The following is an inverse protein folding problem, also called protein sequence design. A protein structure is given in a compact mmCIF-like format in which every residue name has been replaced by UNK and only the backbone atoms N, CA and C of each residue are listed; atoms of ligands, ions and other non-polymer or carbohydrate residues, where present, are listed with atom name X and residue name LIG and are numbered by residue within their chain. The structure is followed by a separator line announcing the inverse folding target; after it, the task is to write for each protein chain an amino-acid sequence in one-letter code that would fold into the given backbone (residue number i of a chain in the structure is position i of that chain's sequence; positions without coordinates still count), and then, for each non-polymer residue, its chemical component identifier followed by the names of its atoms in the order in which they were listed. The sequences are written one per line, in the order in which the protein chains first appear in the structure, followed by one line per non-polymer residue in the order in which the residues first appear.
data_IF_503328475403
#
_entry.id   IF_503328475403
#
_cell.length_a   1.000
_cell.length_b   1.000
_cell.length_c   1.000
_cell.angle_alpha   90.00
_cell.angle_beta   90.00
_cell.angle_gamma   90.00
#
_symmetry.space_group_name_H-M   'P 1'
#
loop_
_entity.id
_entity.type
_entity.pdbx_description
1 polymer ?
#
# COMPACT_ATOMS: atom_id res chain seq x y z
N UNK A 1 4.04 7.73 21.58
CA UNK A 1 3.23 7.98 20.08
C UNK A 1 2.33 7.44 19.91
N UNK A 2 1.04 7.83 19.10
CA UNK A 2 -0.24 7.52 18.94
C UNK A 2 0.46 6.86 17.56
N UNK A 3 0.29 4.95 17.61
CA UNK A 3 0.12 4.38 16.14
C UNK A 3 -1.43 4.46 15.23
N UNK A 4 -0.89 4.86 14.07
CA UNK A 4 -1.76 4.51 13.28
C UNK A 4 -2.08 3.39 12.12
N UNK A 5 -3.08 2.67 12.09
CA UNK A 5 -3.37 1.32 11.00
C UNK A 5 -2.60 1.38 9.79
N UNK A 6 -2.12 0.72 9.67
CA UNK A 6 -1.75 0.12 8.12
C UNK A 6 -2.63 -0.83 7.60
N UNK A 7 -3.35 -0.18 6.27
CA UNK A 7 -4.00 -0.87 5.38
C UNK A 7 -3.83 -1.45 4.21
N UNK A 8 -4.05 -2.34 3.93
CA UNK A 8 -3.72 -3.47 2.40
C UNK A 8 -4.52 -3.42 2.25
N UNK A 9 -4.64 -3.75 0.69
CA UNK A 9 -5.74 -4.00 -0.50
C UNK A 9 -5.37 -5.22 -1.15
N UNK A 10 -5.68 -6.31 -0.62
CA UNK A 10 -5.69 -7.54 -2.18
C UNK A 10 -6.69 -8.50 -2.31
N UNK A 11 -6.82 -9.10 -3.86
CA UNK A 11 -7.54 -10.52 -3.96
C UNK A 11 -6.62 -11.73 -4.10
N UNK A 12 -7.00 -12.73 -3.56
CA UNK A 12 -5.70 -13.88 -3.83
C UNK A 12 -4.96 -13.99 -2.62
N UNK A 13 -3.82 -14.87 -3.12
CA UNK A 13 -2.87 -14.85 -1.91
C UNK A 13 -1.51 -15.68 -2.47
N UNK A 14 -0.95 -14.54 -3.43
CA UNK A 14 0.57 -15.01 -4.20
C UNK A 14 1.42 -14.84 -2.98
N UNK A 15 2.44 -15.57 -3.08
CA UNK A 15 3.35 -15.68 -2.15
C UNK A 15 4.34 -14.40 -1.49
N UNK A 16 4.62 -13.60 -2.50
CA UNK A 16 4.99 -12.35 -1.85
C UNK A 16 3.90 -11.61 -0.73
N UNK A 17 2.64 -11.60 -0.94
CA UNK A 17 1.77 -11.09 -0.07
C UNK A 17 2.29 -11.06 1.58
N UNK A 18 2.27 -12.41 2.00
CA UNK A 18 3.06 -12.58 3.15
C UNK A 18 4.20 -12.06 3.63
N UNK A 19 5.14 -12.00 3.03
CA UNK A 19 6.43 -10.90 3.09
C UNK A 19 5.95 -9.36 3.51
N UNK A 20 5.24 -8.57 2.68
CA UNK A 20 4.66 -7.43 2.92
C UNK A 20 4.16 -7.02 4.04
N UNK A 21 3.10 -8.66 4.57
CA UNK A 21 2.35 -8.16 5.59
C UNK A 21 2.99 -8.48 7.05
N UNK A 22 4.07 -9.42 7.23
CA UNK A 22 4.90 -10.28 8.26
C UNK A 22 5.81 -8.59 8.09
N UNK A 23 6.24 -8.69 7.16
CA UNK A 23 7.60 -7.28 7.62
C UNK A 23 6.69 -5.83 8.24
N UNK A 24 5.44 -5.54 7.97
CA UNK A 24 4.99 -4.19 8.43
C UNK A 24 4.43 -4.66 10.12
N UNK A 25 4.24 -5.83 10.01
CA UNK A 25 3.70 -6.15 11.65
C UNK A 25 5.07 -6.27 12.05
N UNK A 26 6.22 -6.61 11.64
CA UNK A 26 7.58 -6.80 12.47
C UNK A 26 8.00 -5.00 12.76
N UNK A 27 8.07 -4.41 11.91
CA UNK A 27 8.35 -2.90 11.91
C UNK A 27 7.22 -2.33 12.75
N UNK A 28 6.46 -2.72 12.64
CA UNK A 28 5.21 -1.65 13.28
C UNK A 28 4.06 -2.65 14.20
N UNK A 29 4.80 -2.89 15.42
CA UNK A 29 4.39 -4.21 16.35
C UNK A 29 3.20 -3.78 17.13
N UNK A 30 2.76 -2.44 16.84
CA UNK A 30 1.72 -1.52 17.81
C UNK A 30 0.76 -0.95 17.17
N UNK A 31 1.03 -1.28 15.75
CA UNK A 31 0.08 -0.35 14.96
C UNK A 31 -0.94 -1.75 14.76
N UNK A 32 -2.58 -1.14 14.09
CA UNK A 32 -3.44 -1.95 13.96
C UNK A 32 -2.87 -2.60 12.39
N UNK A 33 -3.23 -3.81 11.65
CA UNK A 33 -3.08 -3.56 10.32
C UNK A 33 -3.87 -4.47 9.86
N UNK A 34 -4.58 -3.78 8.74
CA UNK A 34 -6.13 -4.39 8.19
C UNK A 34 -5.56 -4.99 6.77
N UNK A 35 -6.20 -5.77 6.42
CA UNK A 35 -6.41 -6.73 4.87
C UNK A 35 -7.34 -6.76 4.26
N UNK A 36 -7.87 -5.81 3.47
CA UNK A 36 -9.03 -6.25 2.84
C UNK A 36 -8.91 -6.84 1.81
N UNK A 37 -9.71 -7.79 1.86
CA UNK A 37 -9.11 -9.09 0.69
C UNK A 37 -10.36 -9.99 -0.02
N UNK A 38 -10.23 -11.18 0.09
CA UNK A 38 -11.15 -12.59 -0.16
C UNK A 38 -10.95 -13.52 0.84
N UNK A 39 -11.72 -14.52 0.51
CA UNK A 39 -11.49 -15.98 1.13
C UNK A 39 -10.30 -16.57 1.34
N UNK A 40 -9.48 -16.03 0.07
CA UNK A 40 -7.75 -16.80 -0.46
C UNK A 40 -7.08 -16.17 0.40
N UNK A 41 -7.22 -15.09 0.49
CA UNK A 41 -6.34 -14.48 1.97
C UNK A 41 -6.33 -14.33 3.30
N UNK A 42 -7.49 -14.77 3.59
CA UNK A 42 -8.21 -14.53 4.81
C UNK A 42 -7.37 -15.96 6.10
N UNK A 43 -6.27 -15.60 6.44
CA UNK A 43 -5.58 -16.48 6.67
C UNK A 43 -4.19 -16.78 7.71
N UNK A 44 -4.03 -14.99 7.88
CA UNK A 44 -3.41 -14.24 8.49
C UNK A 44 -3.45 -13.69 9.62
N UNK A 45 -2.57 -14.82 10.39
CA UNK A 45 -3.55 -14.44 12.08
C UNK A 45 -3.05 -13.02 13.36
N UNK A 46 -2.70 -12.67 12.57
CA UNK A 46 -1.49 -11.74 13.05
C UNK A 46 -1.85 -9.97 12.24
N UNK A 47 -2.97 -10.03 11.61
CA UNK A 47 -3.50 -8.91 11.53
C UNK A 47 -5.30 -9.07 11.36
N UNK A 48 -6.15 -8.06 11.59
CA UNK A 48 -7.51 -8.06 10.88
C UNK A 48 -7.81 -8.20 9.76
N UNK A 49 -8.35 -9.71 8.98
CA UNK A 49 -8.72 -9.67 7.87
C UNK A 49 -9.77 -9.05 7.62
N UNK A 50 -10.62 -8.40 6.88
CA UNK A 50 -11.75 -7.62 6.37
C UNK A 50 -12.02 -8.16 4.91
N UNK A 51 -13.17 -8.51 5.06
CA UNK A 51 -13.79 -9.24 3.32
C UNK A 51 -14.34 -7.88 2.88
N UNK A 52 -13.27 -7.89 1.82
CA UNK A 52 -13.82 -6.71 0.73
C UNK A 52 -15.04 -6.77 0.08
N UNK A 53 -15.74 -7.91 -0.22
CA UNK A 53 -17.20 -8.25 -0.63
C UNK A 53 -17.96 -6.90 -0.01
N UNK A 54 -17.89 -6.79 1.80
CA UNK A 54 -18.85 -6.27 2.16
C UNK A 54 -19.01 -4.75 2.07
N UNK A 55 -18.56 -4.21 1.46
CA UNK A 55 -18.42 -2.84 0.72
C UNK A 55 -18.29 -2.39 -0.82
N UNK A 56 -19.25 -3.83 -1.28
CA UNK A 56 -19.24 -4.29 -3.20
C UNK A 56 -20.36 -2.56 -3.01
N UNK A 57 -21.15 -2.44 -2.86
CA UNK A 57 -22.06 -1.68 -3.09
C UNK A 57 -21.90 -0.07 -4.06
N UNK A 58 -20.21 0.40 -3.12
CA UNK A 58 -19.25 1.59 -3.20
C UNK A 58 -18.93 1.41 -4.46
N UNK A 59 -18.05 0.09 -4.73
CA UNK A 59 -17.03 0.06 -5.42
C UNK A 59 -18.17 0.11 -7.06
N UNK A 60 -19.13 -0.75 -6.97
CA UNK A 60 -19.93 -0.95 -7.92
C UNK A 60 -20.93 0.77 -8.30
N UNK A 61 -20.92 1.30 -7.98
CA UNK A 61 -20.70 3.14 -8.37
C UNK A 61 -20.05 2.93 -9.62
N UNK A 62 -18.65 3.17 -8.84
CA UNK A 62 -17.73 3.69 -9.66
C UNK A 62 -17.37 2.54 -11.40
N UNK A 63 -17.82 1.60 -10.97
CA UNK A 63 -17.59 0.21 -11.99
C UNK A 63 -18.62 0.88 -12.62
N UNK A 64 -19.77 0.65 -12.53
CA UNK A 64 -20.71 1.47 -13.38
C UNK A 64 -20.62 2.57 -14.56
N UNK A 65 -19.80 3.26 -14.36
CA UNK A 65 -19.36 4.06 -14.82
C UNK A 65 -17.85 4.35 -15.62
N UNK A 66 -17.01 2.84 -15.11
CA UNK A 66 -15.77 3.11 -15.67
C UNK A 66 -15.83 2.77 -17.22
N UNK A 67 -14.72 3.32 -17.65
CA UNK A 67 -14.58 3.32 -19.33
C UNK A 67 -13.23 3.14 -19.38
N UNK A 68 -12.31 2.13 -19.71
CA UNK A 68 -11.18 1.33 -19.48
C UNK A 68 -10.28 2.38 -20.68
N UNK A 69 -8.96 2.64 -20.36
CA UNK A 69 -8.51 3.36 -21.06
C UNK A 69 -7.12 3.05 -20.66
N UNK A 70 -6.12 2.04 -21.15
CA UNK A 70 -5.05 1.18 -20.57
C UNK A 70 -4.70 0.41 -21.37
N UNK A 71 -3.29 0.49 -21.25
CA UNK A 71 -2.31 -1.03 -21.83
C UNK A 71 -2.41 -2.19 -21.35
N UNK A 72 -3.30 -2.12 -19.83
CA UNK A 72 -3.07 -2.90 -19.03
C UNK A 72 -4.52 -4.00 -18.88
N UNK A 73 -4.93 -5.13 -18.24
CA UNK A 73 -6.22 -5.87 -18.46
C UNK A 73 -6.69 -4.84 -17.87
N UNK A 74 -8.43 -4.73 -18.22
CA UNK A 74 -9.09 -4.12 -17.96
C UNK A 74 -10.01 -4.04 -16.69
N UNK A 75 -9.59 -5.82 -15.95
CA UNK A 75 -10.47 -6.44 -14.76
C UNK A 75 -9.08 -5.79 -14.07
N UNK A 76 -7.82 -5.80 -14.10
CA UNK A 76 -6.43 -5.38 -13.40
C UNK A 76 -6.37 -3.95 -13.18
N UNK A 77 -6.98 -2.95 -13.87
CA UNK A 77 -7.04 -1.99 -13.98
C UNK A 77 -8.40 -1.04 -13.18
N UNK A 78 -9.57 -1.75 -13.27
CA UNK A 78 -10.16 -1.22 -12.23
C UNK A 78 -10.37 -1.89 -11.44
N UNK A 79 -9.74 -2.58 -11.06
CA UNK A 79 -9.50 -3.31 -9.09
C UNK A 79 -8.27 -2.11 -8.48
N UNK A 80 -7.38 -1.59 -9.80
CA UNK A 80 -6.68 -0.29 -9.04
C UNK A 80 -7.29 0.94 -8.50
N UNK A 81 -8.55 0.73 -9.10
CA UNK A 81 -9.22 2.14 -8.72
C UNK A 81 -10.30 1.69 -7.37
N UNK A 82 -10.72 0.61 -7.84
CA UNK A 82 -12.09 0.32 -6.81
C UNK A 82 -11.32 -0.10 -5.55
N UNK A 83 -10.64 0.19 -4.94
CA UNK A 83 -9.60 -0.32 -3.72
C UNK A 83 -9.75 0.81 -2.80
N UNK A 84 -9.95 1.78 -3.68
CA UNK A 84 -9.94 3.19 -2.61
C UNK A 84 -11.68 3.55 -2.25
N UNK A 85 -12.46 2.78 -3.12
CA UNK A 85 -14.10 3.26 -2.75
C UNK A 85 -14.24 2.13 -1.58
N UNK A 86 -13.10 0.54 -1.68
CA UNK A 86 -13.07 -0.46 -0.39
C UNK A 86 -13.08 -0.20 0.71
N UNK A 87 -11.46 0.93 0.58
CA UNK A 87 -11.26 1.50 1.89
C UNK A 87 -11.57 3.05 2.25
N UNK A 88 -12.65 3.84 1.58
CA UNK A 88 -12.83 4.89 2.25
C UNK A 88 -14.56 4.19 2.86
N UNK A 89 -14.98 3.32 2.21
CA UNK A 89 -16.09 2.61 3.29
C UNK A 89 -15.81 2.06 4.30
N UNK A 90 -14.85 1.10 4.43
CA UNK A 90 -14.43 1.26 5.53
C UNK A 90 -13.67 1.47 6.82
N UNK A 91 -12.98 2.71 6.16
CA UNK A 91 -12.65 3.69 7.17
C UNK A 91 -13.96 4.38 7.54
N UNK A 92 -15.02 4.43 6.62
CA UNK A 92 -16.35 5.24 7.17
C UNK A 92 -17.04 4.64 7.92
N UNK A 93 -17.00 3.33 8.00
CA UNK A 93 -18.00 2.53 9.11
C UNK A 93 -16.79 2.14 10.54
N UNK A 94 -15.90 2.08 10.08
CA UNK A 94 -14.76 1.72 11.73
C UNK A 94 -14.41 2.88 11.63
N UNK A 95 -14.83 4.42 11.58
CA UNK A 95 -14.48 5.40 12.08
C UNK A 95 -12.84 5.73 12.08
N UNK A 96 -12.03 5.18 11.04
CA UNK A 96 -10.99 4.92 10.94
C UNK A 96 -10.04 6.42 10.96
N UNK A 97 -9.36 7.52 11.84
CA UNK A 97 -8.62 8.24 11.44
C UNK A 97 -7.16 8.23 10.82
N UNK A 98 -6.49 8.69 10.91
CA UNK A 98 -5.41 8.80 9.77
C UNK A 98 -4.83 7.76 10.03
N UNK A 99 -4.44 6.98 8.89
CA UNK A 99 -4.01 5.89 7.92
C UNK A 99 -2.93 5.53 7.41
N UNK A 100 -2.19 4.46 7.43
CA UNK A 100 -1.55 4.55 6.02
C UNK A 100 -1.75 3.35 4.75
N UNK A 101 -1.85 3.70 3.66
CA UNK A 101 -2.10 2.39 2.81
C UNK A 101 -0.61 2.16 2.05
N UNK A 102 -0.91 0.56 1.93
CA UNK A 102 0.61 -0.35 1.53
C UNK A 102 0.11 -0.79 -0.07
N UNK A 103 0.42 -0.86 -0.95
CA UNK A 103 0.58 -2.13 -1.71
C UNK A 103 0.90 -3.59 -1.44
N UNK A 104 0.82 -4.94 -1.21
CA UNK A 104 0.80 -5.85 -1.24
C UNK A 104 2.19 -6.14 -1.23
N UNK A 105 3.25 -5.48 -2.05
CA UNK A 105 4.40 -5.49 -2.74
C UNK A 105 5.38 -4.83 -2.25
N UNK A 106 4.98 -4.09 -1.37
CA UNK A 106 6.08 -3.12 -0.39
C UNK A 106 6.55 -3.78 0.86
N UNK A 107 7.53 -3.87 0.97
CA UNK A 107 8.84 -4.17 1.89
C UNK A 107 8.87 -2.96 2.99
N UNK A 108 7.92 -2.64 4.16
CA UNK A 108 8.17 -1.85 5.26
C UNK A 108 9.40 -2.01 6.15
N UNK A 109 10.51 -0.83 6.79
CA UNK A 109 11.55 -1.40 7.15
C UNK A 109 11.57 0.01 8.37
N UNK A 110 10.28 1.00 8.49
CA UNK A 110 10.49 1.69 9.82
C UNK A 110 9.26 1.68 10.50
N UNK A 111 9.34 1.97 11.73
CA UNK A 111 8.04 2.42 12.26
C UNK A 111 7.05 3.56 11.78
N UNK A 112 6.30 3.59 11.67
CA UNK A 112 5.38 4.64 10.89
C UNK A 112 4.94 5.96 11.72
N UNK A 113 4.94 5.44 13.06
CA UNK A 113 4.87 6.57 14.01
C UNK A 113 5.93 7.18 14.02
N UNK A 114 6.69 7.07 13.76
CA UNK A 114 7.92 7.75 13.18
C UNK A 114 8.58 8.71 12.33
N UNK A 115 7.34 8.55 11.07
CA UNK A 115 7.62 8.89 10.10
C UNK A 115 6.39 9.81 10.12
N UNK A 116 5.24 9.86 10.79
CA UNK A 116 3.59 11.03 11.01
C UNK A 116 4.03 12.29 10.70
N UNK A 117 4.97 12.74 11.95
CA UNK A 117 5.38 14.28 12.10
C UNK A 117 5.40 14.85 10.55
N UNK A 118 5.80 14.11 9.58
CA UNK A 118 6.55 14.57 8.17
C UNK A 118 5.22 14.82 7.53
N UNK A 119 4.21 14.19 7.52
CA UNK A 119 3.21 14.23 6.75
C UNK A 119 2.01 14.58 7.02
N UNK A 120 2.35 14.56 8.85
CA UNK A 120 0.10 14.51 9.10
C UNK A 120 -0.42 15.84 9.31
N UNK A 121 0.31 17.33 8.61
CA UNK A 121 0.08 18.39 8.03
C UNK A 121 -0.79 18.38 6.44
N UNK A 122 -0.21 17.41 5.72
CA UNK A 122 -1.25 17.04 4.60
C UNK A 122 -2.66 16.08 4.24
N UNK A 123 -3.59 15.97 3.94
CA UNK A 123 -4.67 15.78 3.85
C UNK A 123 -4.51 14.15 3.40
N UNK A 124 -3.83 14.24 2.16
CA UNK A 124 -2.74 12.98 1.15
C UNK A 124 -1.40 13.36 0.95
N UNK A 125 -1.03 12.51 1.25
CA UNK A 125 0.87 12.07 0.73
C UNK A 125 0.92 11.10 0.60
N UNK A 126 1.64 10.73 -0.55
CA UNK A 126 2.18 9.61 -1.51
C UNK A 126 3.39 10.07 -2.06
N UNK A 127 3.77 8.76 -2.84
CA UNK A 127 5.35 9.07 -3.64
C UNK A 127 4.95 9.33 -4.80
N UNK A 128 5.61 9.79 -5.50
CA UNK A 128 5.04 11.15 -6.88
C UNK A 128 6.55 10.99 -7.74
N UNK A 129 6.20 10.56 -8.80
CA UNK A 129 7.39 11.51 -9.97
C UNK A 129 6.94 11.98 -11.17
N UNK A 130 6.75 11.67 -12.35
CA UNK A 130 5.72 11.69 -13.21
C UNK A 130 4.10 11.37 -13.28
N UNK A 131 4.16 10.83 -12.46
CA UNK A 131 2.82 10.14 -11.97
C UNK A 131 2.61 9.77 -10.62
N UNK A 132 1.73 9.69 -10.24
CA UNK A 132 1.36 9.58 -8.93
C UNK A 132 1.52 8.05 -8.43
N UNK A 133 2.21 7.33 -7.17
CA UNK A 133 2.86 5.67 -7.13
C UNK A 133 1.66 5.59 -5.55
N UNK A 134 0.69 4.96 -5.59
CA UNK A 134 0.09 5.04 -4.47
C UNK A 134 0.63 3.79 -3.60
N UNK A 135 1.52 3.16 -3.97
CA UNK A 135 2.29 2.37 -3.14
C UNK A 135 2.73 2.13 -1.54
N UNK A 136 2.64 3.45 -1.25
CA UNK A 136 2.93 3.91 0.32
C UNK A 136 1.83 5.44 0.18
N UNK A 137 0.80 5.33 0.67
CA UNK A 137 0.06 6.49 0.62
C UNK A 137 -0.59 6.95 2.32
N UNK A 138 -0.24 7.95 2.96
CA UNK A 138 -0.97 8.33 3.98
C UNK A 138 -2.05 9.64 3.67
N UNK A 139 -3.42 8.87 4.42
CA UNK A 139 -4.61 9.98 4.59
C UNK A 139 -4.68 10.32 5.62
N UNK A 140 -4.85 11.81 5.68
CA UNK A 140 -5.57 12.50 6.98
C UNK A 140 -7.26 11.79 7.39
N UNK A 141 -7.58 10.52 7.25
CA UNK A 141 -8.78 10.01 7.72
C UNK A 141 -9.31 10.12 6.64
N UNK A 142 -10.88 9.28 6.87
CA UNK A 142 -12.12 9.07 5.76
C UNK A 142 -12.22 10.39 5.06
N UNK A 143 -12.32 11.55 5.32
CA UNK A 143 -12.79 12.76 4.37
C UNK A 143 -11.73 12.73 3.42
N UNK A 144 -10.36 12.25 3.74
CA UNK A 144 -9.20 12.40 2.90
C UNK A 144 -9.31 11.56 1.88
N UNK A 145 -9.61 10.11 2.13
CA UNK A 145 -9.95 9.25 1.09
C UNK A 145 -11.52 9.30 0.18
N UNK A 146 -12.49 9.77 0.85
CA UNK A 146 -13.83 10.04 0.46
C UNK A 146 -13.30 11.00 -1.20
N UNK A 147 -12.81 12.35 -0.54
CA UNK A 147 -12.50 13.50 -1.47
C UNK A 147 -11.76 12.77 -2.77
N UNK A 148 -10.67 12.06 -2.57
CA UNK A 148 -10.01 11.34 -3.58
C UNK A 148 -11.10 10.55 -4.25
N UNK A 149 -12.42 9.30 -4.09
CA UNK A 149 -13.37 8.87 -4.70
C UNK A 149 -14.19 10.03 -5.23
N UNK A 150 -14.26 10.76 -4.36
CA UNK A 150 -15.54 12.11 -5.69
C UNK A 150 -14.57 12.72 -6.54
N UNK A 151 -13.53 13.17 -6.13
CA UNK A 151 -12.42 13.11 -7.44
C UNK A 151 -12.40 11.86 -8.75
N UNK A 152 -12.36 10.93 -8.20
CA UNK A 152 -12.41 9.74 -9.25
C UNK A 152 -13.88 9.74 -10.13
N UNK A 153 -14.58 9.83 -9.30
CA UNK A 153 -16.60 10.08 -9.61
C UNK A 153 -16.28 11.11 -10.69
N UNK A 154 -15.86 12.62 -10.52
CA UNK A 154 -16.05 13.59 -11.43
C UNK A 154 -14.98 13.30 -12.45
N UNK A 155 -13.79 12.69 -12.41
CA UNK A 155 -13.49 12.81 -13.13
C UNK A 155 -13.69 11.35 -14.68
N UNK A 156 -15.08 10.77 -14.22
CA UNK A 156 -15.52 9.65 -15.12
C UNK A 156 -16.83 9.94 -15.21
N UNK A 157 -17.47 11.16 -14.90
CA UNK A 157 -19.09 11.95 -15.06
C UNK A 157 -18.81 13.49 -15.90
N UNK A 158 -17.82 14.01 -15.46
CA UNK A 158 -17.71 15.33 -15.96
C UNK A 158 -17.31 15.17 -17.16
N UNK A 159 -18.21 16.13 -18.39
CA UNK A 159 -17.84 15.58 -19.90
C UNK A 159 -16.74 16.21 -20.08
N UNK A 160 -15.98 17.67 -19.28
CA UNK A 160 -14.56 18.22 -19.22
C UNK A 160 -13.57 17.24 -18.86
N UNK A 161 -13.74 16.88 -17.76
CA UNK A 161 -12.78 15.88 -17.18
C UNK A 161 -12.63 14.20 -17.79
N UNK A 162 -13.89 13.80 -18.79
CA UNK A 162 -13.61 12.72 -19.73
C UNK A 162 -12.81 13.83 -20.79
N UNK A 163 -13.09 14.58 -21.31
CA UNK A 163 -12.32 14.56 -22.50
C UNK A 163 -11.25 14.81 -22.03
N UNK A 164 -10.48 15.73 -20.92
CA UNK A 164 -9.23 15.63 -20.87
C UNK A 164 -8.59 14.76 -20.39
N UNK A 165 -8.83 13.21 -19.85
CA UNK A 165 -8.77 11.62 -19.57
C UNK A 165 -8.67 11.53 -21.14
N UNK A 166 -9.40 11.35 -22.08
CA UNK A 166 -9.22 11.33 -23.47
C UNK A 166 -8.08 11.32 -23.89
N UNK A 167 -7.54 12.69 -23.91
CA UNK A 167 -6.78 13.53 -24.30
C UNK A 167 -5.13 13.22 -23.97
N UNK A 168 -5.19 12.58 -23.04
CA UNK A 168 -4.55 12.24 -22.36
C UNK A 168 -4.33 10.69 -22.14
N UNK A 169 -5.39 10.05 -23.11
CA UNK A 169 -4.71 8.97 -23.42
C UNK A 169 -4.80 8.31 -24.88
N UNK A 170 -4.71 9.51 -26.15
CA UNK A 170 -4.80 9.51 -27.43
C UNK A 170 -3.16 9.01 -27.77
N UNK A 171 -2.31 9.31 -26.90
CA UNK A 171 -0.66 8.97 -27.23
C UNK A 171 -0.52 7.68 -27.69
N UNK A 172 -1.28 6.79 -26.10
CA UNK A 172 -1.17 5.39 -26.30
C UNK A 172 -2.45 4.57 -27.34
N UNK A 173 -2.96 5.58 -27.96
CA UNK A 173 -3.76 5.25 -29.00
C UNK A 173 -3.10 5.12 -30.33
N UNK A 174 -2.43 6.19 -30.69
CA UNK A 174 -1.57 6.44 -31.51
C UNK A 174 -0.04 5.42 -31.87
N UNK A 175 0.22 4.71 -30.93
CA UNK A 175 1.52 4.17 -30.93
C UNK A 175 1.06 2.75 -30.28
N UNK A 176 0.57 1.48 -30.55
CA UNK A 176 0.56 0.72 -29.82
C UNK A 176 1.39 -0.24 -29.28
N UNK A 177 2.56 0.38 -29.22
CA UNK A 177 3.70 -0.05 -29.03
C UNK A 177 3.49 0.79 -27.39
N UNK A 178 3.69 1.61 -27.06
CA UNK A 178 3.71 2.48 -26.28
C UNK A 178 2.42 1.68 -25.16
N UNK A 179 2.99 1.32 -23.71
CA UNK A 179 2.82 0.64 -23.03
C UNK A 179 2.02 1.89 -21.81
N UNK A 180 1.07 1.56 -21.01
CA UNK A 180 0.62 2.85 -20.12
C UNK A 180 -1.09 3.32 -20.83
N UNK A 181 -1.00 4.30 -19.90
CA UNK A 181 -2.45 4.52 -20.01
C UNK A 181 -3.29 5.37 -18.96
N UNK A 182 -4.63 5.11 -18.50
CA UNK A 182 -5.33 6.34 -17.58
C UNK A 182 -5.40 5.01 -16.51
N UNK A 183 -4.79 5.53 -15.19
CA UNK A 183 -4.83 4.66 -14.14
C UNK A 183 -4.80 5.07 -12.99
N UNK A 184 -5.24 4.99 -11.72
CA UNK A 184 -5.29 5.55 -10.67
C UNK A 184 -4.09 6.36 -9.99
N UNK A 185 -2.79 5.72 -10.29
CA UNK A 185 -1.67 6.38 -10.64
C UNK A 185 -2.04 7.64 -11.35
N UNK A 186 -2.41 8.27 -12.64
CA UNK A 186 -2.49 9.17 -13.13
C UNK A 186 -3.47 10.06 -12.27
N UNK A 187 -4.86 9.48 -12.33
CA UNK A 187 -5.74 10.31 -11.67
C UNK A 187 -5.14 10.91 -9.74
N UNK A 188 -4.21 10.40 -9.43
CA UNK A 188 -3.41 10.40 -8.29
C UNK A 188 -2.24 12.14 -8.47
N UNK A 189 -2.02 11.66 -9.66
CA UNK A 189 -1.19 13.04 -10.32
C UNK A 189 -1.55 14.67 -10.20
N UNK A 190 -2.57 13.92 -11.44
CA UNK A 190 -3.66 15.16 -11.40
C UNK A 190 -4.45 15.41 -10.33
N UNK A 191 -5.17 15.15 -9.24
CA UNK A 191 -5.51 15.66 -7.78
C UNK A 191 -4.39 16.34 -7.31
N UNK A 192 -2.66 15.99 -7.18
CA UNK A 192 -2.12 16.41 -6.59
C UNK A 192 -1.57 17.85 -7.24
N UNK A 193 -1.86 17.70 -8.39
CA UNK A 193 -1.40 19.10 -9.42
C UNK A 193 -2.95 20.09 -8.98
N UNK A 194 -4.14 19.79 -8.92
CA UNK A 194 -5.22 20.45 -8.34
C UNK A 194 -5.18 21.24 -6.88
N UNK A 195 -4.75 20.07 -6.25
CA UNK A 195 -4.77 20.34 -4.73
C UNK A 195 -3.30 20.54 -4.24
N UNK A 196 -2.49 21.46 -4.46
CA UNK A 196 -1.31 21.19 -4.16
C UNK A 196 -1.19 21.78 -2.62
N UNK A 197 -1.81 22.56 -2.18
CA UNK A 197 -2.00 23.06 -0.71
C UNK A 197 -2.72 21.93 0.43
N UNK A 198 -3.01 20.93 0.13
CA UNK A 198 -3.36 19.98 0.65
C UNK A 198 -2.72 17.99 0.41
N UNK A 199 -1.46 18.67 -0.65
CA UNK A 199 -1.08 17.21 -0.71
C UNK A 199 0.16 17.45 -0.48
N UNK A 200 1.21 15.90 -0.28
CA UNK A 200 2.54 16.47 -0.27
C UNK A 200 2.82 15.59 -1.20
N UNK A 201 3.96 15.53 -1.85
CA UNK A 201 5.04 14.49 -1.96
C UNK A 201 5.70 13.53 -1.02
N UNK A 202 6.54 12.56 -1.20
CA UNK A 202 6.98 12.25 0.43
C UNK A 202 8.31 11.11 0.15
N UNK A 203 8.19 11.04 -1.64
CA UNK A 203 9.69 10.14 -2.07
C UNK A 203 11.07 10.36 -1.27
N UNK A 204 11.56 11.62 -0.37
CA UNK A 204 12.54 12.15 0.57
C UNK A 204 11.47 12.39 1.81
N UNK A 205 12.10 11.98 2.36
CA UNK A 205 10.78 12.52 4.12
C UNK A 205 11.76 13.58 5.10
N UNK A 206 13.31 13.33 4.45
CA UNK A 206 14.51 14.33 5.12
C UNK A 206 16.07 13.75 4.24
N UNK A 207 17.15 14.47 4.20
CA UNK A 207 17.63 14.35 3.66
C UNK A 207 18.79 12.88 3.96
N UNK A 208 18.04 11.91 4.75
CA UNK A 208 18.59 10.68 4.77
C UNK A 208 17.43 9.84 4.86
N UNK A 209 16.19 9.48 4.90
CA UNK A 209 14.96 9.15 4.43
C UNK A 209 14.16 8.83 3.50
N UNK A 210 13.85 8.02 2.53
CA UNK A 210 13.19 7.99 1.64
C UNK A 210 12.64 6.66 1.35
N UNK A 211 11.36 7.20 0.93
CA UNK A 211 9.89 5.84 0.51
C UNK A 211 10.42 5.78 -0.92
N UNK A 212 10.32 4.86 -1.15
CA UNK A 212 10.89 3.95 -2.82
C UNK A 212 9.98 3.87 -3.35
N UNK A 213 9.55 4.63 -4.84
CA UNK A 213 8.81 4.95 -5.68
C UNK A 213 8.58 3.14 -6.48
N UNK A 214 9.66 3.00 -6.71
CA UNK A 214 9.58 1.38 -7.58
C UNK A 214 11.32 1.00 -7.53
N UNK A 215 11.35 -0.08 -7.07
CA UNK A 215 12.62 -0.66 -7.24
C UNK A 215 13.17 -0.80 -8.37
N UNK A 216 12.51 -0.91 -9.63
CA UNK A 216 12.81 -0.57 -10.74
C UNK A 216 13.41 0.68 -11.76
N UNK A 217 12.55 1.72 -10.89
CA UNK A 217 13.07 3.14 -11.35
C UNK A 217 14.20 3.45 -10.70
N UNK A 218 15.30 3.99 -11.60
CA UNK A 218 16.43 4.92 -10.62
C UNK A 218 16.07 5.55 -9.91
N UNK A 219 15.22 6.71 -10.19
CA UNK A 219 14.91 7.70 -9.20
C UNK A 219 16.33 8.53 -8.84
N UNK A 220 17.39 8.49 -9.20
CA UNK A 220 18.66 8.83 -8.98
C UNK A 220 19.44 8.18 -7.59
N UNK A 221 19.02 7.09 -7.79
CA UNK A 221 20.18 6.27 -6.87
C UNK A 221 20.64 4.91 -8.05
N UNK A 222 21.83 4.39 -7.35
CA UNK A 222 22.65 3.98 -8.45
C UNK A 222 21.93 2.12 -8.17
N UNK A 223 22.24 1.72 -9.94
CA UNK A 223 21.30 0.54 -10.28
C UNK A 223 22.31 -0.88 -10.45
N UNK A 224 22.08 -1.60 -10.44
CA UNK A 224 22.46 -3.21 -10.39
C UNK A 224 21.46 -3.92 -11.17
N UNK A 225 21.71 -4.63 -12.03
CA UNK A 225 20.94 -5.73 -12.98
C UNK A 225 19.40 -5.08 -12.79
N UNK A 226 19.15 -3.94 -13.50
CA UNK A 226 17.85 -3.26 -13.74
C UNK A 226 17.16 -2.94 -12.38
N UNK A 227 17.69 -2.96 -11.48
CA UNK A 227 16.86 -2.06 -10.24
C UNK A 227 17.81 -1.75 -9.51
N UNK A 228 17.01 -0.98 -8.49
CA UNK A 228 18.42 -0.26 -7.24
C UNK A 228 18.87 -1.33 -6.59
N UNK A 229 20.48 -0.91 -6.65
CA UNK A 229 21.49 -1.58 -5.71
C UNK A 229 21.04 -1.20 -4.08
N UNK A 230 20.34 -2.35 -4.13
CA UNK A 230 20.32 -2.10 -2.27
C UNK A 230 21.92 -2.16 -1.43
N UNK A 231 22.20 -1.20 -0.73
CA UNK A 231 23.10 -1.46 0.50
C UNK A 231 22.36 -2.02 1.69
N UNK A 232 23.42 -2.88 2.27
CA UNK A 232 22.14 -3.26 3.69
C UNK A 232 23.45 -2.78 4.83
N UNK A 233 22.83 -2.05 6.10
CA UNK A 233 23.63 -1.49 6.95
C UNK A 233 22.50 -2.13 8.13
N UNK A 234 22.77 -3.03 9.10
CA UNK A 234 22.04 -3.49 10.34
C UNK A 234 20.32 -3.90 10.08
N UNK A 235 20.82 -4.83 8.59
CA UNK A 235 19.56 -5.07 8.26
C UNK A 235 18.50 -4.16 7.49
N UNK A 236 19.00 -2.99 7.56
CA UNK A 236 18.12 -1.82 6.75
C UNK A 236 18.68 -1.21 5.25
N UNK A 237 18.03 -1.15 4.60
CA UNK A 237 18.00 -1.08 2.95
C UNK A 237 18.44 0.62 3.04
N UNK A 238 19.31 0.77 2.05
CA UNK A 238 20.17 2.21 1.79
C UNK A 238 20.19 1.88 0.14
N UNK A 239 20.28 3.02 -0.65
CA UNK A 239 20.32 3.70 -1.67
C UNK A 239 21.76 4.26 -2.36
N UNK A 240 22.56 4.47 -3.15
CA UNK A 240 23.42 5.16 -2.64
C UNK A 240 23.10 6.06 -4.05
N UNK A 241 22.83 7.50 -3.46
CA UNK A 241 22.27 8.74 -4.38
C UNK A 241 23.58 8.52 -5.22
N UNK A 242 23.46 8.98 -6.75
CA UNK A 242 24.30 8.97 -7.93
C UNK A 242 25.05 10.32 -7.58
N UNK A 243 24.13 11.51 -7.77
CA UNK A 243 25.10 12.78 -7.86
C UNK A 243 25.69 13.32 -6.64
N UNK A 244 25.18 12.58 -5.43
CA UNK A 244 25.73 12.96 -4.08
C UNK A 244 27.02 12.21 -3.11
N UNK A 245 26.67 10.73 -3.75
CA UNK A 245 27.19 9.64 -3.49
C UNK A 245 27.10 9.14 -2.05
N UNK A 246 25.99 10.16 -1.56
CA UNK A 246 25.94 9.59 -0.40
C UNK A 246 25.15 8.56 -0.07
N UNK A 247 25.08 7.49 1.09
CA UNK A 247 23.87 6.73 1.27
C UNK A 247 22.75 7.05 1.62
N UNK A 248 21.63 7.08 1.71
CA UNK A 248 20.28 7.20 1.82
C UNK A 248 19.21 6.03 2.24
N UNK A 249 19.02 5.93 3.47
CA UNK A 249 18.20 5.01 3.79
C UNK A 249 16.67 4.79 3.67
N UNK A 250 16.29 3.64 3.11
CA UNK A 250 14.68 3.41 2.75
C UNK A 250 14.20 3.06 3.67
N UNK A 251 12.85 3.91 3.73
CA UNK A 251 11.98 3.50 4.81
C UNK A 251 10.93 2.29 4.21
N UNK A 252 11.03 2.02 3.02
CA UNK A 252 10.29 1.35 2.36
C UNK A 252 10.96 0.59 0.87
N UNK A 253 10.49 -0.54 0.42
CA UNK A 253 10.96 -0.44 -0.88
C UNK A 253 9.78 -1.18 -1.49
N UNK A 254 9.19 -1.05 -3.13
CA UNK A 254 8.26 -1.59 -3.55
C UNK A 254 8.67 -2.43 -4.76
N UNK A 255 8.18 -3.33 -5.06
CA UNK A 255 8.45 -4.41 -5.53
C UNK A 255 7.79 -4.65 -7.07
N UNK A 256 7.63 -3.53 -8.07
CA UNK A 256 6.33 -3.27 -9.06
C UNK A 256 7.08 -4.45 -9.77
N UNK A 257 6.18 -5.56 -10.70
CA UNK A 257 6.53 -6.28 -11.89
C UNK A 257 7.21 -7.57 -11.47
N UNK A 258 7.58 -7.90 -12.08
CA UNK A 258 8.76 -8.93 -11.74
C UNK A 258 9.62 -8.94 -10.39
N UNK A 259 9.93 -7.66 -10.45
CA UNK A 259 10.58 -7.15 -9.08
C UNK A 259 10.08 -8.30 -7.79
N UNK A 260 8.24 -8.43 -8.03
CA UNK A 260 8.66 -9.85 -6.87
C UNK A 260 9.20 -10.79 -5.94
N UNK A 261 9.28 -11.41 -7.74
CA UNK A 261 10.61 -12.29 -7.44
C UNK A 261 11.33 -12.40 -6.83
N UNK A 262 11.79 -11.26 -5.95
CA UNK A 262 12.84 -11.00 -5.53
C UNK A 262 12.31 -10.71 -4.03
N UNK A 263 11.52 -10.24 -3.87
CA UNK A 263 10.64 -9.82 -2.35
C UNK A 263 11.03 -10.62 -1.22
N UNK A 264 11.71 -11.88 -1.66
CA UNK A 264 12.01 -12.84 -0.03
C UNK A 264 13.44 -12.68 -0.12
N UNK A 265 14.19 -12.01 -0.67
CA UNK A 265 15.76 -12.06 -0.34
C UNK A 265 16.02 -10.75 0.42
N UNK A 266 15.16 -9.92 0.33
CA UNK A 266 15.08 -8.51 1.39
C UNK A 266 14.26 -8.67 2.29
N UNK A 267 13.42 -9.41 2.28
CA UNK A 267 12.45 -9.93 3.74
C UNK A 267 13.45 -9.55 4.96
N UNK A 268 12.94 -9.39 6.09
CA UNK A 268 14.01 -9.19 7.27
C UNK A 268 13.00 -9.39 8.56
N UNK A 269 12.13 -9.77 8.68
CA UNK A 269 11.30 -10.42 9.73
C UNK A 269 11.25 -11.96 9.63
N UNK A 270 12.44 -12.64 9.37
CA UNK A 270 12.75 -13.63 9.53
C UNK A 270 12.80 -13.89 11.01
N UNK A 271 12.04 -15.23 11.99
CA UNK A 271 11.95 -15.92 12.72
C UNK A 271 11.36 -14.74 13.98
N UNK A 272 10.57 -13.97 13.70
CA UNK A 272 9.64 -13.03 14.25
C UNK A 272 8.37 -13.93 14.48
N UNK A 273 8.50 -14.86 15.89
CA UNK A 273 7.14 -14.61 16.37
C UNK A 273 6.54 -13.76 17.01
N UNK A 274 4.88 -13.82 16.26
CA UNK A 274 4.52 -12.65 16.30
C UNK A 274 3.46 -12.89 17.28
N UNK A 275 3.45 -11.63 18.46
CA UNK A 275 3.15 -11.50 19.67
C UNK A 275 1.45 -12.42 20.05
N UNK A 276 0.59 -11.59 19.18
CA UNK A 276 -0.66 -12.47 18.93
C UNK A 276 -0.75 -14.10 18.59
N UNK A 277 0.20 -15.12 18.08
CA UNK A 277 0.75 -16.10 18.14
C UNK A 277 1.05 -16.82 19.31
N UNK A 278 1.60 -15.76 19.82
CA UNK A 278 2.39 -16.24 21.31
C UNK A 278 1.12 -16.90 22.39
N UNK A 279 0.42 -15.22 22.73
CA UNK A 279 -0.86 -15.59 23.24
C UNK A 279 -2.00 -15.92 23.02
N UNK A 280 -2.24 -17.00 21.59
CA UNK A 280 -2.83 -17.71 20.96
C UNK A 280 -2.57 -19.40 21.50
N UNK A 281 -1.20 -19.20 21.64
CA UNK A 281 -0.87 -20.49 22.18
C UNK A 281 -0.79 -20.72 23.10
N UNK A 282 -0.63 -19.87 23.99
CA UNK A 282 -0.80 -19.31 25.55
C UNK A 282 -1.47 -19.88 25.78
N UNK A 283 -2.92 -19.08 25.47
CA UNK A 283 -4.63 -19.80 25.44
C UNK A 283 -4.97 -21.25 25.18
N UNK A 284 -4.52 -21.60 23.74
CA UNK A 284 -4.72 -23.46 23.65
C UNK A 284 -3.66 -23.97 24.54
N UNK A 285 -2.67 -24.13 25.03
CA UNK A 285 -2.28 -24.21 26.14
C UNK A 285 -2.49 -24.53 27.26
N UNK A 286 -3.60 -23.44 27.86
CA UNK A 286 -4.03 -23.28 28.90
C UNK A 286 -5.45 -24.00 28.84
N UNK A 287 -5.90 -23.72 27.46
CA UNK A 287 -6.76 -24.89 27.71
C UNK A 287 -6.90 -26.21 27.47
N UNK A 288 -5.97 -26.86 26.65
CA UNK A 288 -5.17 -27.89 26.94
C UNK A 288 -5.09 -28.56 28.15
N UNK A 289 -4.93 -27.74 29.50
CA UNK A 289 -4.01 -28.14 30.50
C UNK A 289 -5.33 -27.94 31.58
N UNK A 290 -6.13 -27.18 30.80
CA UNK A 290 -7.94 -27.21 31.85
C UNK A 290 -8.70 -28.27 31.56
N UNK A 291 -8.10 -29.12 29.87
CA UNK A 291 -9.16 -30.04 29.57
C UNK A 291 -8.81 -31.34 30.55
N UNK A 292 -7.25 -31.82 30.65
CA UNK A 292 -6.42 -32.42 31.44
C UNK A 292 -6.91 -32.53 32.62
N UNK A 293 -6.94 -31.35 33.23
CA UNK A 293 -7.59 -31.42 34.43
C UNK A 293 -8.52 -32.15 35.07
N UNK A 294 -9.80 -31.46 33.89
CA UNK A 294 -11.31 -32.05 34.02
C UNK A 294 -11.49 -33.48 33.31
N UNK A 295 -10.23 -34.19 32.92
CA UNK A 295 -10.10 -35.24 32.33
C UNK A 295 -9.82 -36.22 34.04
N UNK A 296 -9.14 -35.59 34.60
CA UNK A 296 -8.67 -36.16 35.70
C UNK A 296 -9.44 -36.11 36.98
N UNK A 297 -10.16 -35.30 37.05
CA UNK A 297 -10.73 -35.23 38.15
C UNK A 297 -12.84 -36.10 37.79
N UNK A 298 -12.55 -36.44 36.62
CA UNK A 298 -14.31 -37.31 35.98
C UNK A 298 -13.92 -38.93 35.92
N UNK A 299 -12.31 -39.02 36.25
CA UNK A 299 -12.08 -40.31 36.85
C UNK A 299 -11.52 -41.19 38.40
#
# INVERSE_FOLDING_TARGET
MTSIPIIFFHYGNPDYLKYSLKQARFFNPHSEIYLLGDKKNDRYNFLTHIQAGKYQKEADAFAGIYKHRSSNGEHYELNCFLRWFYICAFCKENNIGQFIYLDSDVLLYEDISKMLPFFEHSTIANTCDTIGVPAFTYFNGYQAVHSFCDFLLYSYTNSTAIQNLQELYEPFLKDPTTMGGISDMTLFHIYFQEHPAETMKINLINNDLAIDICINNPDGYEMENGMKKIYWQNNLPYGKDVATHKLVRFASLHYQGHAKDIIRRHYKANGYVLPRLWESLKIKARFKKIKRSIKALVK
#
